data_IF_429124613030
#
_entry.id   IF_429124613030
#
_cell.length_a   1.000
_cell.length_b   1.000
_cell.length_c   1.000
_cell.angle_alpha   90.00
_cell.angle_beta   90.00
_cell.angle_gamma   90.00
#
_symmetry.space_group_name_H-M   'P 1'
#
loop_
_entity.id
_entity.type
_entity.pdbx_description
1 polymer ?
2 non-polymer ?
3 water ?
#
# COMPACT_ATOMS: atom_id res chain seq x y z
N UNK A 5 -9.00 13.96 -11.07
CA UNK A 5 -9.88 13.02 -11.81
C UNK A 5 -10.08 11.74 -10.99
N UNK A 6 -9.50 11.72 -9.78
CA UNK A 6 -9.64 10.54 -8.93
C UNK A 6 -11.02 10.43 -8.31
N UNK A 7 -11.25 9.37 -7.55
CA UNK A 7 -12.55 9.18 -6.92
C UNK A 7 -12.88 10.27 -5.90
N UNK A 8 -13.92 11.04 -6.18
CA UNK A 8 -14.33 12.09 -5.25
C UNK A 8 -15.55 11.63 -4.47
N UNK A 9 -15.30 10.84 -3.44
CA UNK A 9 -16.36 10.32 -2.60
C UNK A 9 -15.91 10.40 -1.16
N UNK A 10 -16.82 10.15 -0.23
CA UNK A 10 -16.50 10.19 1.18
C UNK A 10 -16.17 8.82 1.72
N UNK A 11 -14.89 8.60 2.00
CA UNK A 11 -14.41 7.33 2.54
C UNK A 11 -14.62 7.34 4.04
N UNK A 12 -14.92 6.17 4.61
CA UNK A 12 -15.10 6.09 6.04
C UNK A 12 -14.81 4.68 6.54
N UNK A 13 -13.72 4.51 7.30
CA UNK A 13 -12.79 5.55 7.74
C UNK A 13 -12.17 6.39 6.62
N UNK A 14 -11.63 7.57 6.96
CA UNK A 14 -11.00 8.49 6.01
C UNK A 14 -9.89 7.85 5.17
N UNK A 15 -9.78 8.31 3.93
CA UNK A 15 -8.78 7.79 3.01
C UNK A 15 -7.37 8.09 3.52
N UNK A 16 -6.49 7.10 3.43
CA UNK A 16 -5.11 7.27 3.87
C UNK A 16 -4.35 7.97 2.74
N UNK A 17 -3.37 8.79 3.12
CA UNK A 17 -2.57 9.53 2.16
C UNK A 17 -1.88 8.66 1.11
N UNK A 18 -1.51 7.44 1.48
CA UNK A 18 -0.84 6.53 0.55
C UNK A 18 -1.68 6.14 -0.66
N UNK A 19 -2.99 6.39 -0.59
CA UNK A 19 -3.89 6.05 -1.68
C UNK A 19 -4.35 7.30 -2.43
N UNK A 20 -3.82 8.45 -2.04
CA UNK A 20 -4.17 9.70 -2.68
C UNK A 20 -3.24 10.01 -3.85
N UNK A 21 -3.80 10.56 -4.91
CA UNK A 21 -3.02 10.94 -6.06
C UNK A 21 -2.37 12.30 -5.80
N UNK A 22 -1.03 12.37 -5.93
CA UNK A 22 -0.33 13.64 -5.70
C UNK A 22 -0.81 14.78 -6.58
N UNK A 23 -1.39 14.45 -7.74
CA UNK A 23 -1.86 15.48 -8.65
C UNK A 23 -3.25 16.00 -8.32
N UNK A 24 -4.26 15.15 -8.41
CA UNK A 24 -5.65 15.56 -8.14
C UNK A 24 -5.98 15.57 -6.64
N UNK A 25 -5.16 14.90 -5.85
CA UNK A 25 -5.33 14.81 -4.40
C UNK A 25 -6.56 14.02 -3.94
N UNK A 26 -7.00 13.07 -4.76
CA UNK A 26 -8.14 12.22 -4.42
C UNK A 26 -7.72 10.76 -4.58
N UNK A 27 -8.57 9.83 -4.17
CA UNK A 27 -8.26 8.41 -4.29
C UNK A 27 -7.89 8.06 -5.72
N UNK A 28 -6.78 7.34 -5.88
CA UNK A 28 -6.29 6.92 -7.18
C UNK A 28 -7.33 6.19 -8.03
N UNK A 29 -7.53 6.65 -9.26
CA UNK A 29 -8.47 6.01 -10.18
C UNK A 29 -7.61 5.41 -11.27
N UNK A 30 -7.71 4.09 -11.44
CA UNK A 30 -6.89 3.38 -12.42
C UNK A 30 -5.42 3.67 -12.09
N UNK A 31 -5.07 3.37 -10.85
CA UNK A 31 -3.74 3.57 -10.31
C UNK A 31 -2.60 3.00 -11.16
N UNK A 32 -1.59 3.82 -11.38
CA UNK A 32 -0.40 3.40 -12.11
C UNK A 32 0.80 3.84 -11.28
N UNK A 33 1.91 3.11 -11.39
CA UNK A 33 3.11 3.45 -10.63
C UNK A 33 4.27 3.78 -11.57
N UNK A 34 5.11 4.73 -11.14
CA UNK A 34 6.28 5.15 -11.92
C UNK A 34 7.51 4.36 -11.51
N UNK A 35 8.60 4.46 -12.29
CA UNK A 35 9.81 3.71 -11.94
C UNK A 35 10.42 4.24 -10.65
N UNK A 36 10.12 5.50 -10.35
CA UNK A 36 10.63 6.15 -9.14
C UNK A 36 9.71 5.93 -7.93
N UNK A 37 8.84 4.91 -8.03
CA UNK A 37 7.96 4.56 -6.94
C UNK A 37 6.83 5.48 -6.50
N UNK A 38 6.23 6.20 -7.44
CA UNK A 38 5.12 7.10 -7.10
C UNK A 38 3.84 6.71 -7.83
N UNK A 39 2.74 6.71 -7.10
CA UNK A 39 1.43 6.35 -7.64
C UNK A 39 0.63 7.54 -8.10
N UNK A 40 -0.10 7.37 -9.20
CA UNK A 40 -0.95 8.43 -9.74
C UNK A 40 -2.15 7.81 -10.46
N UNK A 41 -3.17 8.61 -10.71
CA UNK A 41 -4.32 8.13 -11.46
C UNK A 41 -3.70 8.07 -12.86
N UNK A 42 -4.06 7.09 -13.66
CA UNK A 42 -3.51 6.99 -15.00
C UNK A 42 -3.71 8.29 -15.79
N UNK A 43 -4.89 8.88 -15.65
CA UNK A 43 -5.24 10.11 -16.36
C UNK A 43 -4.45 11.33 -15.92
N UNK A 44 -4.25 11.46 -14.61
CA UNK A 44 -3.52 12.61 -14.10
C UNK A 44 -2.04 12.62 -14.48
N UNK A 45 -1.37 11.48 -14.36
CA UNK A 45 0.04 11.41 -14.71
C UNK A 45 0.27 11.58 -16.20
N UNK A 46 -0.62 11.00 -17.02
CA UNK A 46 -0.51 11.11 -18.46
C UNK A 46 -0.62 12.58 -18.85
N UNK A 47 -1.62 13.25 -18.30
CA UNK A 47 -1.81 14.67 -18.59
C UNK A 47 -0.60 15.48 -18.14
N UNK A 48 -0.03 15.11 -16.99
CA UNK A 48 1.13 15.81 -16.48
C UNK A 48 2.33 15.64 -17.41
N UNK A 49 2.47 14.46 -17.99
CA UNK A 49 3.57 14.20 -18.92
C UNK A 49 3.31 15.02 -20.17
N UNK A 50 2.17 14.75 -20.82
CA UNK A 50 1.79 15.45 -22.02
C UNK A 50 1.30 16.85 -21.66
N UNK A 51 2.13 17.61 -20.95
CA UNK A 51 1.74 18.97 -20.55
C UNK A 51 2.79 19.67 -19.69
N UNK A 52 3.34 18.95 -18.71
CA UNK A 52 4.36 19.54 -17.84
C UNK A 52 5.73 18.95 -18.15
N UNK A 53 5.79 18.02 -19.08
CA UNK A 53 7.06 17.40 -19.44
C UNK A 53 7.12 15.93 -19.09
N UNK A 54 8.12 15.24 -19.61
CA UNK A 54 8.30 13.82 -19.34
C UNK A 54 9.07 13.58 -18.05
N UNK A 55 8.42 13.89 -16.92
CA UNK A 55 9.04 13.70 -15.62
C UNK A 55 7.98 13.50 -14.56
N UNK A 56 8.38 12.91 -13.44
CA UNK A 56 7.48 12.68 -12.33
C UNK A 56 7.32 14.03 -11.62
N UNK A 57 6.07 14.48 -11.45
CA UNK A 57 5.77 15.76 -10.79
C UNK A 57 6.36 15.90 -9.39
N UNK A 58 6.47 14.80 -8.66
CA UNK A 58 6.96 14.84 -7.30
C UNK A 58 8.47 14.99 -7.09
N UNK A 59 9.27 14.46 -8.01
CA UNK A 59 10.72 14.54 -7.85
C UNK A 59 11.48 14.88 -9.13
N UNK A 60 10.75 15.28 -10.17
CA UNK A 60 11.34 15.64 -11.45
C UNK A 60 12.14 14.55 -12.14
N UNK A 61 12.03 13.31 -11.67
CA UNK A 61 12.74 12.22 -12.33
C UNK A 61 12.18 12.08 -13.74
N UNK A 62 13.05 11.80 -14.71
CA UNK A 62 12.61 11.64 -16.10
C UNK A 62 11.60 10.50 -16.16
N UNK A 63 10.46 10.77 -16.80
CA UNK A 63 9.38 9.79 -16.91
C UNK A 63 8.75 9.69 -18.28
N UNK A 64 8.64 8.47 -18.80
CA UNK A 64 8.01 8.25 -20.10
C UNK A 64 6.73 7.45 -19.90
N UNK A 65 5.68 7.82 -20.64
CA UNK A 65 4.40 7.14 -20.52
C UNK A 65 4.49 5.63 -20.66
N UNK A 66 5.44 5.14 -21.45
CA UNK A 66 5.57 3.70 -21.62
C UNK A 66 6.32 3.03 -20.46
N UNK A 67 6.71 3.83 -19.47
CA UNK A 67 7.41 3.30 -18.31
C UNK A 67 6.48 3.06 -17.13
N UNK A 68 5.25 3.57 -17.25
CA UNK A 68 4.22 3.42 -16.22
C UNK A 68 3.73 1.99 -16.16
N UNK A 69 3.39 1.50 -14.98
CA UNK A 69 2.85 0.16 -14.89
C UNK A 69 1.57 0.21 -14.08
N UNK A 70 0.57 -0.61 -14.47
CA UNK A 70 -0.70 -0.61 -13.72
C UNK A 70 -0.55 -1.18 -12.33
N UNK A 71 -0.84 -0.37 -11.32
CA UNK A 71 -0.72 -0.82 -9.95
C UNK A 71 -2.04 -1.45 -9.55
N UNK A 72 -2.22 -2.68 -9.97
CA UNK A 72 -3.45 -3.38 -9.67
C UNK A 72 -3.57 -3.74 -8.19
N UNK A 73 -2.45 -3.76 -7.48
CA UNK A 73 -2.54 -4.07 -6.07
C UNK A 73 -3.24 -2.88 -5.41
N UNK A 74 -2.80 -1.67 -5.75
CA UNK A 74 -3.39 -0.44 -5.20
C UNK A 74 -4.85 -0.29 -5.58
N UNK A 75 -5.15 -0.60 -6.84
CA UNK A 75 -6.52 -0.50 -7.34
C UNK A 75 -7.44 -1.40 -6.51
N UNK A 76 -7.06 -2.66 -6.35
CA UNK A 76 -7.87 -3.59 -5.58
C UNK A 76 -8.11 -3.07 -4.16
N UNK A 77 -7.07 -2.52 -3.55
CA UNK A 77 -7.21 -1.98 -2.19
C UNK A 77 -8.23 -0.85 -2.16
N UNK A 78 -8.03 0.12 -3.04
CA UNK A 78 -8.92 1.28 -3.09
C UNK A 78 -10.38 0.89 -3.34
N UNK A 79 -10.62 -0.05 -4.24
CA UNK A 79 -11.98 -0.48 -4.57
C UNK A 79 -12.66 -1.23 -3.44
N UNK A 80 -11.88 -1.68 -2.46
CA UNK A 80 -12.43 -2.42 -1.33
C UNK A 80 -12.68 -1.51 -0.14
N UNK A 81 -12.28 -0.25 -0.25
CA UNK A 81 -12.46 0.72 0.83
C UNK A 81 -13.92 1.11 1.03
N UNK A 82 -14.36 1.14 2.29
CA UNK A 82 -15.72 1.51 2.63
C UNK A 82 -15.99 2.98 2.33
N UNK A 83 -17.10 3.25 1.63
CA UNK A 83 -17.48 4.61 1.31
C UNK A 83 -18.94 4.84 1.69
N UNK A 84 -19.31 6.11 1.84
CA UNK A 84 -20.68 6.45 2.17
C UNK A 84 -21.37 6.98 0.92
N UNK A 85 -22.64 6.65 0.73
CA UNK A 85 -23.37 7.14 -0.43
C UNK A 85 -23.53 8.64 -0.30
N UNK A 86 -23.23 9.40 -1.37
CA UNK A 86 -23.35 10.86 -1.37
C UNK A 86 -24.78 11.40 -1.29
N UNK A 87 -25.75 10.65 -1.79
CA UNK A 87 -27.13 11.11 -1.79
C UNK A 87 -27.69 11.51 -0.45
N UNK A 88 -28.29 12.70 -0.41
CA UNK A 88 -28.87 13.22 0.82
C UNK A 88 -29.98 12.34 1.35
N UNK A 89 -29.87 11.97 2.62
CA UNK A 89 -30.86 11.11 3.23
C UNK A 89 -30.39 9.67 3.31
N UNK A 90 -29.52 9.25 2.40
CA UNK A 90 -29.06 7.87 2.41
C UNK A 90 -27.99 7.63 3.47
N UNK A 91 -28.09 6.48 4.13
CA UNK A 91 -27.13 6.13 5.17
C UNK A 91 -26.36 4.87 4.83
N UNK A 92 -26.48 4.40 3.59
CA UNK A 92 -25.76 3.19 3.18
C UNK A 92 -24.26 3.43 3.06
N UNK A 93 -23.48 2.43 3.48
CA UNK A 93 -22.04 2.44 3.40
C UNK A 93 -21.71 1.17 2.66
N UNK A 94 -20.74 1.21 1.77
CA UNK A 94 -20.38 0.02 1.00
C UNK A 94 -18.97 0.15 0.47
N UNK A 95 -18.45 -0.91 -0.13
CA UNK A 95 -17.12 -0.88 -0.70
C UNK A 95 -17.25 -0.03 -1.98
N UNK A 96 -16.23 0.76 -2.28
CA UNK A 96 -16.25 1.65 -3.44
C UNK A 96 -16.65 0.95 -4.74
N UNK A 97 -16.13 -0.25 -4.95
CA UNK A 97 -16.44 -1.03 -6.15
C UNK A 97 -17.94 -1.23 -6.35
N UNK A 98 -18.73 -1.07 -5.29
CA UNK A 98 -20.17 -1.26 -5.39
C UNK A 98 -20.98 0.03 -5.41
N UNK A 99 -20.30 1.16 -5.26
CA UNK A 99 -20.99 2.45 -5.24
C UNK A 99 -21.71 2.82 -6.54
N UNK A 100 -21.08 2.52 -7.68
CA UNK A 100 -21.68 2.83 -8.97
C UNK A 100 -23.01 2.11 -9.16
N UNK A 101 -23.01 0.80 -8.92
CA UNK A 101 -24.22 0.01 -9.03
C UNK A 101 -25.28 0.58 -8.10
N UNK A 102 -24.87 0.91 -6.88
CA UNK A 102 -25.79 1.43 -5.89
C UNK A 102 -26.48 2.71 -6.29
N UNK A 103 -25.71 3.66 -6.81
CA UNK A 103 -26.24 4.94 -7.22
C UNK A 103 -27.34 4.81 -8.28
N UNK A 104 -27.27 3.76 -9.10
CA UNK A 104 -28.26 3.55 -10.13
C UNK A 104 -29.59 3.10 -9.55
N UNK A 105 -29.57 2.67 -8.28
CA UNK A 105 -30.79 2.21 -7.63
C UNK A 105 -31.15 2.98 -6.37
N UNK A 106 -30.24 3.82 -5.88
CA UNK A 106 -30.51 4.57 -4.65
C UNK A 106 -31.78 5.43 -4.74
N UNK A 107 -32.67 5.25 -3.76
CA UNK A 107 -33.93 5.96 -3.75
C UNK A 107 -33.77 7.42 -3.35
N UNK A 108 -32.55 7.83 -3.01
CA UNK A 108 -32.31 9.21 -2.62
C UNK A 108 -31.63 10.03 -3.71
N UNK A 109 -31.34 9.39 -4.85
CA UNK A 109 -30.71 10.08 -5.97
C UNK A 109 -31.72 11.02 -6.63
N UNK A 110 -31.26 12.19 -7.05
CA UNK A 110 -32.14 13.15 -7.72
C UNK A 110 -32.45 12.66 -9.11
N UNK A 111 -33.62 13.02 -9.61
CA UNK A 111 -34.05 12.60 -10.93
C UNK A 111 -34.95 13.69 -11.50
N UNK A 112 -34.96 13.84 -12.81
CA UNK A 112 -35.81 14.86 -13.40
C UNK A 112 -37.15 14.30 -13.86
N UNK A 113 -38.22 15.02 -13.52
CA UNK A 113 -39.55 14.61 -13.90
C UNK A 113 -39.61 14.65 -15.42
N UNK A 114 -40.11 13.57 -16.04
CA UNK A 114 -40.21 13.55 -17.50
C UNK A 114 -41.23 14.53 -18.08
N UNK A 115 -41.99 15.21 -17.24
CA UNK A 115 -42.97 16.16 -17.74
C UNK A 115 -42.63 17.63 -17.51
N UNK A 116 -42.10 17.96 -16.34
CA UNK A 116 -41.78 19.36 -16.06
C UNK A 116 -40.27 19.55 -15.86
N UNK A 117 -39.52 18.49 -16.11
CA UNK A 117 -38.07 18.47 -15.95
C UNK A 117 -37.49 19.00 -14.64
N UNK A 118 -38.33 19.16 -13.61
CA UNK A 118 -37.83 19.60 -12.32
C UNK A 118 -37.24 18.36 -11.62
N UNK A 119 -36.24 18.56 -10.75
CA UNK A 119 -35.57 17.48 -10.02
C UNK A 119 -36.25 17.04 -8.72
N UNK A 120 -36.32 15.73 -8.51
CA UNK A 120 -36.92 15.16 -7.31
C UNK A 120 -36.18 13.89 -6.90
N UNK A 121 -36.18 13.59 -5.60
CA UNK A 121 -35.53 12.38 -5.12
C UNK A 121 -36.38 11.21 -5.64
N UNK A 122 -35.71 10.13 -6.03
CA UNK A 122 -36.37 8.96 -6.58
C UNK A 122 -37.54 8.40 -5.78
N UNK A 123 -37.45 8.42 -4.46
CA UNK A 123 -38.54 7.87 -3.65
C UNK A 123 -39.84 8.66 -3.76
N UNK A 124 -39.75 9.90 -4.23
CA UNK A 124 -40.92 10.75 -4.37
C UNK A 124 -41.41 10.87 -5.81
N UNK A 125 -40.60 10.41 -6.75
CA UNK A 125 -40.94 10.54 -8.14
C UNK A 125 -42.31 10.07 -8.63
N UNK A 126 -42.80 8.96 -8.13
CA UNK A 126 -44.10 8.46 -8.57
C UNK A 126 -45.24 9.32 -8.04
N UNK A 127 -45.10 9.81 -6.81
CA UNK A 127 -46.12 10.67 -6.24
C UNK A 127 -46.13 11.98 -7.03
N UNK A 128 -44.95 12.52 -7.32
CA UNK A 128 -44.88 13.76 -8.08
C UNK A 128 -45.52 13.64 -9.46
N UNK A 129 -45.06 12.63 -10.20
CA UNK A 129 -45.55 12.42 -11.55
C UNK A 129 -47.02 12.16 -11.70
N UNK A 130 -47.64 11.44 -10.75
CA UNK A 130 -49.06 11.14 -10.87
C UNK A 130 -50.03 11.98 -10.05
N UNK A 131 -49.54 12.72 -9.05
CA UNK A 131 -50.43 13.50 -8.22
C UNK A 131 -50.18 15.01 -8.15
N UNK A 132 -48.92 15.43 -8.26
CA UNK A 132 -48.58 16.85 -8.16
C UNK A 132 -48.11 17.60 -9.40
N UNK A 133 -47.50 16.90 -10.34
CA UNK A 133 -46.97 17.56 -11.53
C UNK A 133 -47.98 18.38 -12.33
N UNK A 134 -47.76 19.71 -12.44
CA UNK A 134 -48.65 20.61 -13.19
C UNK A 134 -48.70 20.24 -14.67
N UNK A 135 -47.72 19.49 -15.12
CA UNK A 135 -47.67 19.07 -16.51
C UNK A 135 -48.07 17.62 -16.74
N UNK A 136 -48.60 16.95 -15.71
CA UNK A 136 -49.03 15.56 -15.86
C UNK A 136 -50.19 15.60 -16.88
N UNK A 137 -50.26 14.59 -17.75
CA UNK A 137 -51.31 14.55 -18.75
C UNK A 137 -52.60 13.89 -18.27
N UNK A 138 -53.72 14.59 -18.40
CA UNK A 138 -55.03 14.09 -18.00
C UNK A 138 -56.00 14.22 -19.16
N UNK A 139 -57.04 13.41 -19.16
CA UNK A 139 -58.02 13.44 -20.24
C UNK A 139 -59.35 14.06 -19.85
N UNK A 140 -59.96 14.74 -20.80
CA UNK A 140 -61.25 15.40 -20.58
C UNK A 140 -62.38 14.37 -20.60
N UNK A 141 -63.26 14.44 -19.60
CA UNK A 141 -64.38 13.51 -19.53
C UNK A 141 -65.30 13.63 -20.73
N UNK A 142 -65.36 14.81 -21.34
CA UNK A 142 -66.25 15.04 -22.47
C UNK A 142 -65.72 14.75 -23.86
N UNK A 143 -64.55 15.29 -24.21
CA UNK A 143 -64.02 15.07 -25.55
C UNK A 143 -62.80 14.16 -25.65
N UNK A 144 -62.39 13.58 -24.52
CA UNK A 144 -61.24 12.68 -24.52
C UNK A 144 -59.94 13.37 -24.95
N UNK A 145 -59.91 14.69 -24.84
CA UNK A 145 -58.70 15.43 -25.18
C UNK A 145 -57.71 15.28 -24.03
N UNK A 146 -56.43 15.17 -24.37
CA UNK A 146 -55.37 15.04 -23.39
C UNK A 146 -54.72 16.40 -23.18
N UNK A 147 -54.51 16.79 -21.93
CA UNK A 147 -53.89 18.08 -21.66
C UNK A 147 -53.08 18.06 -20.37
N UNK A 148 -52.36 19.15 -20.11
CA UNK A 148 -51.56 19.29 -18.92
C UNK A 148 -52.54 19.64 -17.82
N UNK A 149 -52.43 18.98 -16.67
CA UNK A 149 -53.35 19.23 -15.56
C UNK A 149 -53.59 20.72 -15.32
N UNK A 150 -52.53 21.51 -15.31
CA UNK A 150 -52.64 22.95 -15.06
C UNK A 150 -53.47 23.69 -16.11
N UNK A 151 -53.76 23.03 -17.23
CA UNK A 151 -54.54 23.65 -18.28
C UNK A 151 -55.97 23.14 -18.31
N UNK A 152 -56.30 22.24 -17.40
CA UNK A 152 -57.62 21.64 -17.32
C UNK A 152 -58.76 22.62 -17.09
N UNK A 153 -58.57 23.53 -16.14
CA UNK A 153 -59.60 24.52 -15.82
C UNK A 153 -60.01 25.33 -17.05
N UNK A 154 -59.03 25.91 -17.74
CA UNK A 154 -59.34 26.70 -18.92
C UNK A 154 -59.94 25.85 -20.02
N UNK A 155 -59.58 24.58 -20.09
CA UNK A 155 -60.14 23.69 -21.10
C UNK A 155 -61.61 23.39 -20.79
N UNK A 156 -61.88 23.04 -19.53
CA UNK A 156 -63.23 22.70 -19.06
C UNK A 156 -64.23 23.85 -19.17
N UNK A 157 -63.76 25.06 -18.90
CA UNK A 157 -64.63 26.22 -18.98
C UNK A 157 -64.97 26.59 -20.42
N UNK A 158 -64.28 26.00 -21.37
CA UNK A 158 -64.53 26.32 -22.77
C UNK A 158 -64.46 25.08 -23.65
N UNK A 159 -64.80 23.95 -23.06
CA UNK A 159 -64.78 22.69 -23.78
C UNK A 159 -66.03 22.54 -24.63
N UNK A 160 -65.90 21.95 -25.84
CA UNK A 160 -67.05 21.76 -26.71
C UNK A 160 -68.08 20.84 -26.04
N UNK A 161 -67.76 20.42 -24.82
CA UNK A 161 -68.60 19.51 -24.04
C UNK A 161 -68.90 18.23 -24.81
N UNK B 5 12.53 -15.54 1.96
CA UNK B 5 13.79 -14.74 1.98
C UNK B 5 13.51 -13.26 2.23
N UNK B 6 12.29 -12.95 2.65
CA UNK B 6 11.94 -11.57 2.95
C UNK B 6 12.60 -11.11 4.23
N UNK B 7 12.36 -9.87 4.64
CA UNK B 7 12.98 -9.35 5.86
C UNK B 7 12.42 -10.07 7.08
N UNK B 8 13.30 -10.72 7.83
CA UNK B 8 12.89 -11.43 9.03
C UNK B 8 13.33 -10.61 10.24
N UNK B 9 12.54 -9.61 10.58
CA UNK B 9 12.84 -8.74 11.70
C UNK B 9 11.55 -8.39 12.42
N UNK B 10 11.66 -7.87 13.64
CA UNK B 10 10.47 -7.52 14.39
C UNK B 10 10.05 -6.08 14.09
N UNK B 11 8.89 -5.94 13.47
CA UNK B 11 8.35 -4.62 13.13
C UNK B 11 7.53 -4.18 14.33
N UNK B 12 7.48 -2.87 14.56
CA UNK B 12 6.72 -2.35 15.68
C UNK B 12 6.34 -0.91 15.40
N UNK B 13 5.04 -0.65 15.17
CA UNK B 13 3.91 -1.60 15.16
C UNK B 13 4.10 -2.79 14.23
N UNK B 14 3.35 -3.88 14.46
CA UNK B 14 3.41 -5.11 13.65
C UNK B 14 3.20 -4.87 12.16
N UNK B 15 3.87 -5.68 11.36
CA UNK B 15 3.79 -5.59 9.90
C UNK B 15 2.38 -5.88 9.41
N UNK B 16 1.88 -5.04 8.50
CA UNK B 16 0.55 -5.23 7.95
C UNK B 16 0.63 -6.30 6.85
N UNK B 17 -0.42 -7.11 6.73
CA UNK B 17 -0.48 -8.18 5.74
C UNK B 17 -0.18 -7.72 4.31
N UNK B 18 -0.60 -6.51 3.97
CA UNK B 18 -0.38 -5.96 2.64
C UNK B 18 1.09 -5.90 2.23
N UNK B 19 1.98 -5.92 3.20
CA UNK B 19 3.40 -5.84 2.91
C UNK B 19 4.12 -7.16 3.10
N UNK B 20 3.33 -8.22 3.30
CA UNK B 20 3.86 -9.55 3.50
C UNK B 20 3.88 -10.34 2.19
N UNK B 21 4.96 -11.08 1.96
CA UNK B 21 5.09 -11.89 0.75
C UNK B 21 4.29 -13.17 0.90
N UNK B 22 3.35 -13.42 -0.02
CA UNK B 22 2.54 -14.65 0.06
C UNK B 22 3.37 -15.92 0.10
N UNK B 23 4.57 -15.88 -0.47
CA UNK B 23 5.43 -17.06 -0.50
C UNK B 23 6.21 -17.33 0.78
N UNK B 24 7.08 -16.40 1.17
CA UNK B 24 7.89 -16.57 2.38
C UNK B 24 7.19 -16.06 3.65
N UNK B 25 6.09 -15.34 3.46
CA UNK B 25 5.32 -14.81 4.58
C UNK B 25 6.05 -13.81 5.47
N UNK B 26 6.97 -13.06 4.87
CA UNK B 26 7.72 -12.04 5.59
C UNK B 26 7.65 -10.73 4.79
N UNK B 27 8.14 -9.65 5.37
CA UNK B 27 8.14 -8.36 4.69
C UNK B 27 8.84 -8.48 3.33
N UNK B 28 8.17 -7.98 2.29
CA UNK B 28 8.68 -8.01 0.93
C UNK B 28 10.10 -7.44 0.79
N UNK B 29 11.01 -8.23 0.23
CA UNK B 29 12.39 -7.80 -0.01
C UNK B 29 12.52 -7.60 -1.52
N UNK B 30 12.86 -6.39 -1.95
CA UNK B 30 12.96 -6.10 -3.38
C UNK B 30 11.61 -6.46 -4.01
N UNK B 31 10.58 -5.83 -3.47
CA UNK B 31 9.20 -6.05 -3.90
C UNK B 31 8.93 -5.85 -5.38
N UNK B 32 8.28 -6.84 -5.98
CA UNK B 32 7.91 -6.78 -7.39
C UNK B 32 6.42 -7.10 -7.46
N UNK B 33 5.74 -6.55 -8.47
CA UNK B 33 4.31 -6.80 -8.64
C UNK B 33 4.00 -7.50 -9.96
N UNK B 34 3.02 -8.39 -9.93
CA UNK B 34 2.58 -9.16 -11.09
C UNK B 34 1.46 -8.45 -11.82
N UNK B 35 1.17 -8.86 -13.08
CA UNK B 35 0.11 -8.23 -13.87
C UNK B 35 -1.24 -8.40 -13.17
N UNK B 36 -1.36 -9.50 -12.44
CA UNK B 36 -2.59 -9.80 -11.73
C UNK B 36 -2.66 -9.13 -10.35
N UNK B 37 -1.83 -8.10 -10.15
CA UNK B 37 -1.87 -7.35 -8.91
C UNK B 37 -1.40 -7.97 -7.60
N UNK B 38 -0.42 -8.87 -7.63
CA UNK B 38 0.09 -9.46 -6.41
C UNK B 38 1.57 -9.16 -6.20
N UNK B 39 1.93 -8.81 -4.97
CA UNK B 39 3.30 -8.48 -4.61
C UNK B 39 4.06 -9.69 -4.08
N UNK B 40 5.35 -9.74 -4.38
CA UNK B 40 6.22 -10.82 -3.92
C UNK B 40 7.66 -10.31 -3.83
N UNK B 41 8.49 -11.01 -3.06
CA UNK B 41 9.90 -10.66 -3.00
C UNK B 41 10.34 -11.06 -4.40
N UNK B 42 11.26 -10.31 -5.00
CA UNK B 42 11.70 -10.67 -6.34
C UNK B 42 12.26 -12.11 -6.37
N UNK B 43 12.98 -12.50 -5.32
CA UNK B 43 13.58 -13.82 -5.26
C UNK B 43 12.56 -14.95 -5.10
N UNK B 44 11.56 -14.73 -4.27
CA UNK B 44 10.55 -15.74 -4.05
C UNK B 44 9.73 -16.04 -5.29
N UNK B 45 9.23 -15.00 -5.96
CA UNK B 45 8.41 -15.21 -7.14
C UNK B 45 9.19 -15.81 -8.30
N UNK B 46 10.46 -15.41 -8.45
CA UNK B 46 11.26 -15.96 -9.53
C UNK B 46 11.50 -17.45 -9.27
N UNK B 47 11.78 -17.81 -8.02
CA UNK B 47 11.99 -19.20 -7.67
C UNK B 47 10.71 -19.98 -7.91
N UNK B 48 9.57 -19.36 -7.61
CA UNK B 48 8.28 -20.02 -7.81
C UNK B 48 8.03 -20.27 -9.29
N UNK B 49 8.40 -19.32 -10.14
CA UNK B 49 8.23 -19.48 -11.58
C UNK B 49 9.17 -20.58 -12.06
N UNK B 50 10.46 -20.40 -11.80
CA UNK B 50 11.49 -21.37 -12.19
C UNK B 50 11.42 -22.56 -11.22
N UNK B 51 10.25 -23.14 -11.04
CA UNK B 51 10.12 -24.27 -10.11
C UNK B 51 8.70 -24.81 -10.02
N UNK B 52 7.73 -23.91 -9.87
CA UNK B 52 6.34 -24.33 -9.78
C UNK B 52 5.58 -24.01 -11.05
N UNK B 53 6.25 -23.40 -12.01
CA UNK B 53 5.61 -23.06 -13.27
C UNK B 53 5.45 -21.56 -13.50
N UNK B 54 5.18 -21.19 -14.75
CA UNK B 54 4.98 -19.79 -15.12
C UNK B 54 3.58 -19.30 -14.74
N UNK B 55 3.33 -19.15 -13.44
CA UNK B 55 2.03 -18.67 -12.99
C UNK B 55 2.11 -18.07 -11.59
N UNK B 56 1.18 -17.19 -11.27
CA UNK B 56 1.15 -16.58 -9.94
C UNK B 56 0.69 -17.64 -8.97
N UNK B 57 1.44 -17.86 -7.90
CA UNK B 57 1.06 -18.88 -6.91
C UNK B 57 -0.26 -18.63 -6.18
N UNK B 58 -0.73 -17.39 -6.19
CA UNK B 58 -1.98 -17.06 -5.50
C UNK B 58 -3.25 -17.38 -6.29
N UNK B 59 -3.22 -17.19 -7.61
CA UNK B 59 -4.41 -17.42 -8.42
C UNK B 59 -4.18 -18.24 -9.69
N UNK B 60 -2.99 -18.78 -9.84
CA UNK B 60 -2.66 -19.58 -11.02
C UNK B 60 -2.69 -18.85 -12.35
N UNK B 61 -2.73 -17.52 -12.31
CA UNK B 61 -2.73 -16.74 -13.54
C UNK B 61 -1.38 -16.96 -14.22
N UNK B 62 -1.35 -17.06 -15.54
CA UNK B 62 -0.10 -17.26 -16.26
C UNK B 62 0.83 -16.09 -15.97
N UNK B 63 2.06 -16.38 -15.59
CA UNK B 63 3.02 -15.35 -15.27
C UNK B 63 4.42 -15.61 -15.82
N UNK B 64 4.98 -14.61 -16.49
CA UNK B 64 6.33 -14.69 -17.05
C UNK B 64 7.24 -13.74 -16.28
N UNK B 65 8.47 -14.17 -16.05
CA UNK B 65 9.44 -13.36 -15.32
C UNK B 65 9.55 -11.95 -15.89
N UNK B 66 9.49 -11.84 -17.22
CA UNK B 66 9.61 -10.54 -17.88
C UNK B 66 8.37 -9.66 -17.71
N UNK B 67 7.35 -10.20 -17.05
CA UNK B 67 6.11 -9.44 -16.84
C UNK B 67 6.09 -8.74 -15.48
N UNK B 68 7.01 -9.11 -14.60
CA UNK B 68 7.10 -8.51 -13.28
C UNK B 68 7.60 -7.07 -13.37
N UNK B 69 7.17 -6.24 -12.42
CA UNK B 69 7.58 -4.84 -12.37
C UNK B 69 8.07 -4.53 -10.96
N UNK B 70 9.15 -3.75 -10.84
CA UNK B 70 9.65 -3.40 -9.51
C UNK B 70 8.62 -2.50 -8.80
N UNK B 71 8.13 -2.94 -7.64
CA UNK B 71 7.16 -2.13 -6.91
C UNK B 71 7.93 -1.27 -5.93
N UNK B 72 8.56 -0.22 -6.46
CA UNK B 72 9.35 0.67 -5.64
C UNK B 72 8.52 1.50 -4.67
N UNK B 73 7.21 1.58 -4.89
CA UNK B 73 6.37 2.31 -3.95
C UNK B 73 6.33 1.46 -2.67
N UNK B 74 6.09 0.15 -2.85
CA UNK B 74 6.03 -0.78 -1.71
C UNK B 74 7.38 -0.87 -0.99
N UNK B 75 8.45 -0.92 -1.77
CA UNK B 75 9.81 -0.98 -1.23
C UNK B 75 10.05 0.20 -0.30
N UNK B 76 9.81 1.41 -0.81
CA UNK B 76 10.01 2.62 -0.02
C UNK B 76 9.23 2.57 1.30
N UNK B 77 7.97 2.12 1.23
CA UNK B 77 7.13 2.03 2.41
C UNK B 77 7.72 1.05 3.43
N UNK B 78 8.09 -0.12 2.95
CA UNK B 78 8.63 -1.14 3.83
C UNK B 78 9.93 -0.71 4.50
N UNK B 79 10.80 -0.01 3.76
CA UNK B 79 12.07 0.44 4.31
C UNK B 79 11.93 1.60 5.29
N UNK B 80 10.73 2.17 5.38
CA UNK B 80 10.51 3.27 6.30
C UNK B 80 9.79 2.80 7.55
N UNK B 81 9.43 1.53 7.59
CA UNK B 81 8.74 0.93 8.73
C UNK B 81 9.66 0.79 9.94
N UNK B 82 9.17 1.18 11.11
CA UNK B 82 9.95 1.09 12.34
C UNK B 82 10.15 -0.35 12.75
N UNK B 83 11.41 -0.70 13.05
CA UNK B 83 11.75 -2.05 13.48
C UNK B 83 12.59 -2.01 14.75
N UNK B 84 12.60 -3.12 15.48
CA UNK B 84 13.37 -3.24 16.72
C UNK B 84 14.67 -3.96 16.40
N UNK B 85 15.76 -3.60 17.07
CA UNK B 85 17.02 -4.30 16.84
C UNK B 85 16.85 -5.69 17.46
N UNK B 86 17.33 -6.73 16.76
CA UNK B 86 17.24 -8.11 17.23
C UNK B 86 18.22 -8.52 18.32
N UNK B 87 19.29 -7.77 18.49
CA UNK B 87 20.28 -8.13 19.50
C UNK B 87 19.78 -7.98 20.93
N UNK B 88 20.03 -9.03 21.71
CA UNK B 88 19.64 -9.11 23.12
C UNK B 88 20.20 -7.96 23.93
N UNK B 89 19.34 -7.28 24.66
CA UNK B 89 19.76 -6.16 25.49
C UNK B 89 19.54 -4.82 24.82
N UNK B 90 19.51 -4.81 23.49
CA UNK B 90 19.31 -3.57 22.74
C UNK B 90 17.85 -3.14 22.70
N UNK B 91 17.60 -1.85 22.91
CA UNK B 91 16.24 -1.34 22.88
C UNK B 91 16.02 -0.32 21.76
N UNK B 92 17.01 -0.19 20.88
CA UNK B 92 16.91 0.74 19.76
C UNK B 92 15.86 0.34 18.74
N UNK B 93 15.08 1.32 18.30
CA UNK B 93 14.05 1.12 17.30
C UNK B 93 14.41 2.08 16.19
N UNK B 94 14.25 1.68 14.94
CA UNK B 94 14.62 2.55 13.83
C UNK B 94 13.93 2.09 12.56
N UNK B 95 14.04 2.89 11.51
CA UNK B 95 13.46 2.54 10.23
C UNK B 95 14.28 1.38 9.66
N UNK B 96 13.61 0.41 9.05
CA UNK B 96 14.27 -0.76 8.48
C UNK B 96 15.50 -0.46 7.65
N UNK B 97 15.42 0.60 6.84
CA UNK B 97 16.53 0.99 5.98
C UNK B 97 17.79 1.33 6.74
N UNK B 98 17.67 1.53 8.04
CA UNK B 98 18.83 1.88 8.87
C UNK B 98 19.32 0.73 9.74
N UNK B 99 18.57 -0.36 9.76
CA UNK B 99 18.92 -1.51 10.59
C UNK B 99 20.27 -2.13 10.26
N UNK B 100 20.56 -2.27 8.97
CA UNK B 100 21.81 -2.87 8.53
C UNK B 100 23.02 -2.10 9.05
N UNK B 101 23.01 -0.78 8.87
CA UNK B 101 24.12 0.00 9.35
C UNK B 101 24.21 -0.04 10.86
N UNK B 102 23.06 -0.10 11.53
CA UNK B 102 23.06 -0.15 12.97
C UNK B 102 23.70 -1.42 13.51
N UNK B 103 23.36 -2.56 12.92
CA UNK B 103 23.88 -3.84 13.37
C UNK B 103 25.39 -3.91 13.31
N UNK B 104 25.99 -3.14 12.40
CA UNK B 104 27.44 -3.13 12.27
C UNK B 104 28.08 -2.35 13.40
N UNK B 105 27.29 -1.63 14.18
CA UNK B 105 27.82 -0.85 15.28
C UNK B 105 27.18 -1.16 16.63
N UNK B 106 26.10 -1.92 16.61
CA UNK B 106 25.39 -2.26 17.84
C UNK B 106 26.34 -2.92 18.86
N UNK B 107 26.33 -2.42 20.11
CA UNK B 107 27.19 -2.96 21.16
C UNK B 107 26.68 -4.28 21.69
N UNK B 108 25.46 -4.66 21.32
CA UNK B 108 24.87 -5.89 21.80
C UNK B 108 25.01 -7.05 20.81
N UNK B 109 25.64 -6.80 19.67
CA UNK B 109 25.81 -7.86 18.69
C UNK B 109 26.92 -8.84 19.11
N UNK B 110 26.68 -10.13 18.91
CA UNK B 110 27.67 -11.13 19.27
C UNK B 110 28.90 -10.96 18.41
N UNK B 111 30.03 -11.42 18.91
CA UNK B 111 31.28 -11.30 18.19
C UNK B 111 32.22 -12.38 18.71
N UNK B 112 33.06 -12.90 17.82
CA UNK B 112 34.00 -13.96 18.21
C UNK B 112 35.35 -13.42 18.69
N UNK B 113 35.82 -13.92 19.82
CA UNK B 113 37.11 -13.47 20.32
C UNK B 113 38.17 -13.96 19.34
N UNK B 114 39.05 -13.05 18.90
CA UNK B 114 40.10 -13.42 17.95
C UNK B 114 41.12 -14.42 18.49
N UNK B 115 41.05 -14.72 19.78
CA UNK B 115 42.01 -15.65 20.36
C UNK B 115 41.47 -17.02 20.77
N UNK B 116 40.24 -17.07 21.24
CA UNK B 116 39.66 -18.35 21.66
C UNK B 116 38.42 -18.71 20.82
N UNK B 117 38.06 -17.80 19.92
CA UNK B 117 36.91 -17.99 19.03
C UNK B 117 35.56 -18.06 19.72
N UNK B 118 35.50 -17.90 21.04
CA UNK B 118 34.22 -17.93 21.71
C UNK B 118 33.45 -16.62 21.43
N UNK B 119 32.10 -16.68 21.44
CA UNK B 119 31.28 -15.50 21.18
C UNK B 119 30.99 -14.65 22.42
N UNK B 120 30.98 -13.34 22.23
CA UNK B 120 30.73 -12.39 23.31
C UNK B 120 30.08 -11.15 22.72
N UNK B 121 29.25 -10.48 23.51
CA UNK B 121 28.62 -9.27 23.04
C UNK B 121 29.70 -8.21 22.93
N UNK B 122 29.58 -7.37 21.92
CA UNK B 122 30.59 -6.36 21.65
C UNK B 122 30.99 -5.44 22.81
N UNK B 123 30.05 -5.10 23.68
CA UNK B 123 30.36 -4.20 24.79
C UNK B 123 31.32 -4.84 25.80
N UNK B 124 31.42 -6.16 25.77
CA UNK B 124 32.26 -6.89 26.69
C UNK B 124 33.57 -7.36 26.07
N UNK B 125 33.65 -7.28 24.74
CA UNK B 125 34.82 -7.74 24.02
C UNK B 125 36.17 -7.33 24.60
N UNK B 126 36.38 -6.03 24.81
CA UNK B 126 37.67 -5.54 25.32
C UNK B 126 38.04 -6.12 26.68
N UNK B 127 37.06 -6.23 27.57
CA UNK B 127 37.32 -6.79 28.87
C UNK B 127 37.71 -8.26 28.70
N UNK B 128 36.99 -8.97 27.83
CA UNK B 128 37.33 -10.37 27.63
C UNK B 128 38.72 -10.58 27.07
N UNK B 129 39.00 -9.89 25.96
CA UNK B 129 40.29 -9.99 25.28
C UNK B 129 41.51 -9.65 26.13
N UNK B 130 41.41 -8.60 26.94
CA UNK B 130 42.55 -8.16 27.75
C UNK B 130 42.62 -8.70 29.18
N UNK B 131 41.49 -9.10 29.76
CA UNK B 131 41.55 -9.55 31.16
C UNK B 131 41.11 -10.97 31.46
N UNK B 132 40.25 -11.54 30.63
CA UNK B 132 39.74 -12.89 30.89
C UNK B 132 40.12 -14.02 29.95
N UNK B 133 40.40 -13.71 28.68
CA UNK B 133 40.72 -14.75 27.73
C UNK B 133 41.91 -15.63 28.08
N UNK B 134 41.67 -16.94 28.21
CA UNK B 134 42.70 -17.92 28.54
C UNK B 134 43.80 -17.97 27.49
N UNK B 135 43.46 -17.55 26.27
CA UNK B 135 44.40 -17.54 25.15
C UNK B 135 45.04 -16.18 24.88
N UNK B 136 44.75 -15.18 25.70
CA UNK B 136 45.35 -13.86 25.50
C UNK B 136 46.87 -14.00 25.60
N UNK B 137 47.59 -13.35 24.70
CA UNK B 137 49.05 -13.44 24.68
C UNK B 137 49.70 -12.55 25.74
N UNK B 138 50.61 -13.14 26.51
CA UNK B 138 51.34 -12.42 27.54
C UNK B 138 52.83 -12.78 27.41
N UNK B 139 53.70 -11.85 27.81
CA UNK B 139 55.15 -12.03 27.72
C UNK B 139 55.79 -12.43 29.03
N UNK B 140 56.85 -13.23 28.96
CA UNK B 140 57.58 -13.66 30.15
C UNK B 140 58.56 -12.58 30.58
N UNK B 141 58.54 -12.24 31.87
CA UNK B 141 59.44 -11.23 32.40
C UNK B 141 60.91 -11.60 32.26
N UNK B 142 61.20 -12.88 32.07
CA UNK B 142 62.59 -13.32 31.96
C UNK B 142 63.15 -13.50 30.56
N UNK B 143 62.45 -14.25 29.71
CA UNK B 143 62.95 -14.48 28.36
C UNK B 143 62.22 -13.73 27.25
N UNK B 144 61.18 -12.99 27.62
CA UNK B 144 60.41 -12.23 26.63
C UNK B 144 59.61 -13.13 25.70
N UNK B 145 59.47 -14.40 26.06
CA UNK B 145 58.69 -15.33 25.26
C UNK B 145 57.21 -14.98 25.38
N UNK B 146 56.48 -15.10 24.27
CA UNK B 146 55.05 -14.82 24.27
C UNK B 146 54.28 -16.14 24.35
N UNK B 147 53.25 -16.16 25.19
CA UNK B 147 52.48 -17.38 25.37
C UNK B 147 51.04 -17.08 25.76
N UNK B 148 50.21 -18.11 25.72
CA UNK B 148 48.81 -17.98 26.11
C UNK B 148 48.83 -17.85 27.62
N UNK B 149 48.01 -16.95 28.14
CA UNK B 149 47.95 -16.75 29.59
C UNK B 149 47.76 -18.04 30.38
N UNK B 150 46.93 -18.95 29.86
CA UNK B 150 46.68 -20.20 30.56
C UNK B 150 47.92 -21.10 30.63
N UNK B 151 48.90 -20.84 29.77
CA UNK B 151 50.12 -21.64 29.74
C UNK B 151 51.27 -20.98 30.51
N UNK B 152 51.02 -19.83 31.10
CA UNK B 152 52.08 -19.12 31.82
C UNK B 152 52.65 -19.90 33.00
N UNK B 153 51.79 -20.45 33.86
CA UNK B 153 52.28 -21.18 35.02
C UNK B 153 53.29 -22.24 34.59
N UNK B 154 52.87 -23.11 33.68
CA UNK B 154 53.73 -24.17 33.14
C UNK B 154 55.06 -23.60 32.66
N UNK B 155 54.97 -22.47 31.96
CA UNK B 155 56.15 -21.83 31.39
C UNK B 155 57.18 -21.40 32.41
N UNK B 156 56.75 -20.96 33.57
CA UNK B 156 57.71 -20.55 34.57
C UNK B 156 58.63 -21.73 34.86
N UNK B 157 58.02 -22.89 35.06
CA UNK B 157 58.76 -24.11 35.35
C UNK B 157 59.22 -24.85 34.10
N UNK B 158 59.77 -24.11 33.13
CA UNK B 158 60.26 -24.72 31.90
C UNK B 158 61.13 -23.79 31.04
N UNK B 159 61.69 -22.76 31.66
CA UNK B 159 62.56 -21.82 30.95
C UNK B 159 63.73 -22.60 30.30
N UNK B 160 64.75 -21.91 29.73
CA UNK B 160 65.25 -20.57 29.46
C UNK B 160 64.79 -19.35 30.26
N UNK B 161 65.57 -19.03 31.29
CA UNK B 161 65.32 -17.90 32.16
C UNK B 161 66.08 -16.68 31.62
X LIG C 1 -5.22 11.97 -9.76
X LIG D 1 8.63 10.03 -8.69
X LIG E 1 -27.68 5.68 -1.37
X LIG F 1 -43.15 17.10 -12.98
X LIG G 1 -62.85 18.48 -23.78
X LIG H 1 9.27 -13.61 0.05
X LIG I 1 -1.85 -13.23 -8.71
X LIG J 1 21.13 -2.76 18.32
X LIG K 1 38.92 -15.21 24.13
X LIG L 1 60.43 -17.35 30.04
#
# INVERSE_FOLDING_TARGET
MEEIQGYDVEFDPPLESKYECPICLMALREAVQTPCGHRFCKACIIKSIRDAGHKCPVDNEILLENQLFPDNFAKREILSLMVKCPNEGCLHKMELRHLEDHQAHCEFALMDCPQCQRPFQKFHINIHILKDCPRRQVSCDNCAASMAFEDKEIHDQNCPLALEHHHHHH
MEEIQGYDVEFDPPLESKYECPICLMALREAVQTPCGHRFCKACIIKSIRDAGHKCPVDNEILLENQLFPDNFAKREILSLMVKCPNEGCLHKMELRHLEDHQAHCEFALMDCPQCQRPFQKFHINIHILKDCPRRQVSCDNCAASMAFEDKEIHDQNCPLALEHHHHHH
ZN ZN
ZN ZN
ZN ZN
ZN ZN
ZN ZN
ZN ZN
ZN ZN
ZN ZN
ZN ZN
ZN ZN
#
